data_IF_041740280175
#
_entry.id   IF_041740280175
#
_cell.length_a   1.000
_cell.length_b   1.000
_cell.length_c   1.000
_cell.angle_alpha   90.00
_cell.angle_beta   90.00
_cell.angle_gamma   90.00
#
_symmetry.space_group_name_H-M   'P 1'
#
loop_
_entity.id
_entity.type
_entity.pdbx_description
1 polymer ?
#
# COMPACT_ATOMS: atom_id res chain seq x y z
N UNK A 1 -21.53 -13.02 -10.86
CA UNK A 1 -20.86 -12.16 -10.19
C UNK A 1 -19.50 -13.73 -10.03
N UNK A 2 -18.10 -13.95 -11.15
CA UNK A 2 -17.30 -14.18 -10.61
C UNK A 2 -16.02 -14.35 -9.31
N UNK A 3 -16.82 -14.99 -8.56
CA UNK A 3 -15.93 -15.01 -7.33
C UNK A 3 -14.50 -14.84 -7.48
N UNK A 4 -13.54 -15.25 -8.50
CA UNK A 4 -12.56 -14.92 -8.58
C UNK A 4 -11.75 -13.49 -9.31
N UNK A 5 -12.62 -12.94 -9.68
CA UNK A 5 -12.76 -11.46 -10.25
C UNK A 5 -12.58 -10.72 -9.18
N UNK A 6 -14.06 -10.81 -8.12
CA UNK A 6 -14.33 -10.27 -7.19
C UNK A 6 -12.67 -10.28 -5.81
N UNK A 7 -12.49 -11.23 -5.81
CA UNK A 7 -11.21 -11.63 -5.10
C UNK A 7 -10.13 -10.96 -5.45
N UNK A 8 -9.59 -10.85 -6.77
CA UNK A 8 -8.73 -10.55 -7.88
C UNK A 8 -9.17 -8.79 -7.24
N UNK A 9 -10.08 -7.94 -7.89
CA UNK A 9 -10.48 -6.80 -7.77
C UNK A 9 -10.18 -6.74 -6.24
N UNK A 10 -10.46 -7.15 -5.37
CA UNK A 10 -10.31 -6.87 -3.76
C UNK A 10 -8.84 -6.98 -3.46
N UNK A 11 -8.35 -7.24 -3.42
CA UNK A 11 -6.75 -7.62 -3.72
C UNK A 11 -6.28 -6.30 -3.91
N UNK A 12 -6.10 -5.90 -4.86
CA UNK A 12 -5.52 -4.75 -5.86
C UNK A 12 -6.03 -3.57 -5.07
N UNK A 13 -7.58 -3.35 -5.06
CA UNK A 13 -7.76 -2.68 -4.34
C UNK A 13 -7.13 -2.08 -2.69
N UNK A 14 -6.82 -3.03 -2.24
CA UNK A 14 -6.43 -3.19 -0.45
C UNK A 14 -4.69 -2.78 -0.47
N UNK A 15 -4.33 -3.66 -2.02
CA UNK A 15 -3.12 -3.51 -2.26
C UNK A 15 -2.87 -1.73 -2.60
N UNK A 16 -3.66 -0.96 -3.43
CA UNK A 16 -3.42 0.53 -3.72
C UNK A 16 -3.87 1.52 -2.56
N UNK A 17 -4.64 0.69 -1.77
CA UNK A 17 -4.91 1.76 -0.24
C UNK A 17 -3.24 2.21 0.37
N UNK A 18 -3.24 0.88 0.98
CA UNK A 18 -2.18 -0.19 2.06
C UNK A 18 -0.53 0.55 1.29
N UNK A 19 -0.51 1.01 -0.13
CA UNK A 19 0.59 1.29 -1.06
C UNK A 19 0.68 2.58 -0.73
N UNK A 20 -0.65 3.28 -1.06
CA UNK A 20 -0.51 4.92 -1.05
C UNK A 20 -0.15 5.27 0.56
N UNK A 21 -0.42 4.61 1.93
CA UNK A 21 -0.27 4.73 3.43
C UNK A 21 1.36 4.53 3.59
N UNK A 22 2.12 3.58 2.60
CA UNK A 22 3.40 3.49 3.02
C UNK A 22 4.16 4.40 2.48
N UNK A 23 3.42 5.19 1.45
CA UNK A 23 4.26 6.31 0.20
C UNK A 23 4.40 7.61 1.43
N UNK A 24 3.07 7.59 1.86
CA UNK A 24 2.92 8.84 3.09
C UNK A 24 3.41 8.41 4.11
N UNK A 25 3.91 7.28 4.57
CA UNK A 25 5.24 7.48 6.21
C UNK A 25 6.67 7.59 5.11
N UNK A 26 6.78 7.15 4.15
CA UNK A 26 7.85 7.49 3.52
C UNK A 26 8.46 8.41 3.28
N UNK A 27 6.71 9.54 3.09
CA UNK A 27 6.78 11.22 2.57
C UNK A 27 6.95 12.12 3.44
N UNK A 28 6.62 11.83 4.81
CA UNK A 28 6.61 13.51 5.59
C UNK A 28 6.90 14.14 5.77
N UNK A 29 8.45 13.46 5.77
CA UNK A 29 9.94 14.90 5.51
C UNK A 29 11.10 13.94 5.58
N UNK A 30 11.87 14.69 5.82
CA UNK A 30 13.47 14.10 5.51
C UNK A 30 14.05 13.76 7.22
N UNK A 31 13.03 14.33 8.11
CA UNK A 31 13.32 14.51 9.39
C UNK A 31 13.44 12.47 10.07
N UNK A 32 11.90 11.93 9.59
CA UNK A 32 11.92 10.32 9.78
C UNK A 32 11.45 9.42 8.43
N UNK A 33 11.76 10.25 6.89
CA UNK A 33 11.80 9.59 5.82
C UNK A 33 12.52 9.85 4.81
N UNK A 34 11.62 9.82 3.93
CA UNK A 34 12.74 10.51 2.15
C UNK A 34 12.00 11.79 2.23
N UNK A 35 10.91 12.14 2.37
CA UNK A 35 10.31 13.79 1.89
C UNK A 35 9.92 13.30 0.57
N UNK A 36 8.59 14.29 0.27
CA UNK A 36 8.33 14.50 -1.19
C UNK A 36 7.48 13.22 -1.77
N UNK A 37 7.04 12.61 -0.96
CA UNK A 37 5.94 11.45 -1.34
C UNK A 37 4.75 11.14 -0.54
N UNK A 38 4.02 10.30 -1.38
CA UNK A 38 2.78 10.56 -0.92
C UNK A 38 1.92 11.53 -1.51
N UNK A 39 1.20 12.21 -0.56
CA UNK A 39 0.57 13.26 -0.12
C UNK A 39 1.33 14.61 -0.10
N UNK A 40 2.50 14.04 0.61
CA UNK A 40 3.81 15.46 0.47
C UNK A 40 4.55 15.83 -0.59
N UNK A 41 4.43 15.06 -1.86
CA UNK A 41 4.95 15.75 -3.49
C UNK A 41 4.48 16.23 -3.61
N UNK A 42 2.93 16.40 -3.31
CA UNK A 42 1.90 17.49 -3.84
C UNK A 42 1.04 18.65 -3.06
N UNK A 43 1.80 19.70 -2.22
CA UNK A 43 1.48 20.43 -1.32
C UNK A 43 0.34 21.80 -1.94
N UNK A 44 -1.19 21.34 -1.12
CA UNK A 44 -1.80 22.04 -0.54
C UNK A 44 -2.59 21.63 0.40
N UNK A 45 -2.56 22.43 1.70
CA UNK A 45 -3.66 22.22 3.03
C UNK A 45 -3.68 21.26 3.52
N UNK A 46 -3.56 20.14 3.21
CA UNK A 46 -3.80 19.01 3.52
C UNK A 46 -3.09 17.55 3.60
N UNK A 47 -3.23 17.02 4.83
CA UNK A 47 -3.31 17.24 6.09
C UNK A 47 -2.52 18.06 7.11
N UNK A 48 -3.18 18.45 8.67
CA UNK A 48 -2.35 19.12 9.37
C UNK A 48 -1.27 18.16 10.02
N UNK A 49 0.04 18.60 9.79
CA UNK A 49 0.77 17.30 10.00
C UNK A 49 1.50 17.27 11.54
N UNK A 50 1.39 17.36 12.77
CA UNK A 50 1.84 17.40 14.07
C UNK A 50 3.03 16.28 13.57
N UNK A 51 4.50 16.14 14.71
CA UNK A 51 4.91 15.78 14.67
C UNK A 51 5.84 16.06 16.53
N UNK A 52 5.66 14.95 17.51
CA UNK A 52 6.00 14.97 18.28
C UNK A 52 7.18 14.08 18.97
N UNK A 53 8.15 14.44 19.75
CA UNK A 53 8.78 13.97 20.02
C UNK A 53 8.90 13.41 21.52
N UNK A 54 8.56 11.96 22.42
CA UNK A 54 7.77 11.70 23.54
C UNK A 54 9.31 11.66 24.42
N UNK A 55 10.05 11.52 23.75
CA UNK A 55 11.64 11.67 24.80
C UNK A 55 13.00 12.36 24.44
N UNK A 56 12.17 13.84 24.22
CA UNK A 56 13.05 14.69 24.05
C UNK A 56 13.92 15.02 25.51
N UNK A 57 15.31 15.35 24.83
CA UNK A 57 15.79 15.98 23.55
C UNK A 57 16.37 14.68 22.63
N UNK A 58 16.23 13.15 23.03
CA UNK A 58 16.57 12.07 22.15
C UNK A 58 15.60 12.92 21.04
N UNK A 59 15.94 12.53 19.53
CA UNK A 59 15.54 12.73 18.63
C UNK A 59 14.50 11.24 18.00
N UNK A 60 14.78 10.64 18.82
CA UNK A 60 13.94 9.39 18.51
C UNK A 60 13.28 8.77 19.62
N UNK A 61 12.07 8.49 20.05
CA UNK A 61 10.85 7.83 18.54
C UNK A 61 10.68 9.13 18.32
N UNK A 62 10.20 8.84 17.37
CA UNK A 62 9.14 10.45 16.58
C UNK A 62 7.82 9.66 16.39
N UNK A 63 6.81 10.42 17.01
CA UNK A 63 5.31 10.30 16.52
C UNK A 63 4.56 11.26 15.96
N UNK A 64 4.56 11.29 14.11
CA UNK A 64 3.71 11.96 13.11
C UNK A 64 2.03 11.77 13.06
N UNK A 65 1.33 12.71 13.59
CA UNK A 65 -0.18 12.37 12.89
C UNK A 65 -0.45 13.31 12.06
N UNK A 66 -0.69 13.06 11.22
CA UNK A 66 -1.83 12.90 9.67
C UNK A 66 -3.19 13.72 10.06
N UNK A 67 -3.56 14.58 10.29
CA UNK A 67 -4.72 14.80 10.60
C UNK A 67 -5.50 14.98 9.32
N UNK A 68 -6.82 14.30 8.93
CA UNK A 68 -7.95 15.21 7.69
C UNK A 68 -8.82 15.78 8.88
N UNK A 69 -9.13 15.81 9.84
CA UNK A 69 -10.29 16.68 10.57
C UNK A 69 -11.70 15.96 10.25
N UNK A 70 -12.40 16.66 10.19
CA UNK A 70 -13.91 16.17 9.41
C UNK A 70 -13.94 16.44 7.91
N UNK A 71 -12.70 16.17 7.04
CA UNK A 71 -12.46 15.93 6.16
C UNK A 71 -12.08 17.24 5.06
N UNK A 72 -11.06 16.27 4.19
CA UNK A 72 -10.58 17.27 3.11
C UNK A 72 -10.35 16.70 1.90
N UNK A 73 -10.34 17.10 0.85
CA UNK A 73 -9.57 16.71 -0.51
C UNK A 73 -8.32 17.59 -0.88
N UNK A 74 -7.28 15.84 -0.82
CA UNK A 74 -6.09 16.70 -1.34
C UNK A 74 -5.56 16.70 -3.04
N UNK A 75 -4.50 17.09 -3.04
CA UNK A 75 -4.37 17.10 -5.07
C UNK A 75 -4.53 15.78 -6.22
N UNK A 76 -4.46 14.80 -5.27
CA UNK A 76 -4.40 13.32 -6.13
C UNK A 76 -6.35 13.43 -6.28
N UNK A 77 -7.28 13.96 -5.42
CA UNK A 77 -8.44 13.87 -6.48
C UNK A 77 -9.28 13.03 -4.95
N UNK A 78 -8.44 12.65 -4.22
CA UNK A 78 -9.26 11.93 -2.87
C UNK A 78 -9.83 12.69 -2.34
N UNK A 79 -10.87 12.21 -1.21
CA UNK A 79 -11.77 12.91 0.01
C UNK A 79 -11.14 11.93 1.60
N UNK A 80 -10.56 12.63 2.34
CA UNK A 80 -9.76 12.06 3.47
C UNK A 80 -10.58 12.54 4.61
N UNK A 81 -10.68 12.14 5.97
CA UNK A 81 -10.78 12.45 7.06
C UNK A 81 -10.48 11.28 8.21
N UNK A 82 -10.76 11.56 8.99
CA UNK A 82 -9.97 11.24 10.29
C UNK A 82 -8.37 11.12 10.41
N UNK A 83 -7.33 9.90 11.17
CA UNK A 83 -6.25 10.72 11.23
C UNK A 83 -5.55 9.10 11.25
N UNK A 84 -4.26 9.33 10.19
CA UNK A 84 -3.01 8.37 10.18
C UNK A 84 -2.18 8.79 11.36
N UNK A 85 -1.96 7.44 11.86
CA UNK A 85 -0.96 7.72 12.74
C UNK A 85 0.80 7.56 12.52
N UNK A 86 1.52 7.56 12.01
CA UNK A 86 2.72 7.16 12.19
C UNK A 86 3.83 7.05 13.33
N UNK A 87 4.54 5.84 13.92
CA UNK A 87 5.54 6.01 15.14
C UNK A 87 6.95 5.63 14.48
N UNK A 88 7.82 5.98 14.54
CA UNK A 88 9.31 5.80 13.91
C UNK A 88 10.37 5.63 15.08
N UNK A 89 11.34 4.64 14.72
CA UNK A 89 12.14 4.13 15.58
C UNK A 89 13.33 4.95 15.13
N UNK A 90 13.45 5.40 14.09
CA UNK A 90 14.80 5.98 13.73
C UNK A 90 14.39 6.52 12.19
N UNK A 91 15.11 7.29 11.56
CA UNK A 91 14.37 7.78 10.18
C UNK A 91 14.68 6.76 9.41
N UNK A 92 13.41 6.33 8.42
CA UNK A 92 12.85 5.17 7.69
C UNK A 92 14.16 4.84 6.79
N UNK A 93 15.11 5.81 6.02
CA UNK A 93 16.64 5.20 5.02
C UNK A 93 17.05 4.86 5.84
N UNK A 94 17.34 4.57 7.42
CA UNK A 94 18.84 3.62 8.32
C UNK A 94 18.25 1.99 8.16
N UNK A 95 19.15 1.04 8.09
CA UNK A 95 18.93 0.07 8.79
C UNK A 95 18.54 -0.03 9.50
N UNK A 96 17.08 -1.17 9.59
CA UNK A 96 16.37 -1.77 11.07
C UNK A 96 15.82 -0.56 11.72
N UNK A 97 15.71 0.64 10.92
CA UNK A 97 14.70 2.04 11.28
C UNK A 97 12.99 1.12 10.97
N UNK A 98 12.61 1.25 11.57
CA UNK A 98 10.77 0.65 12.07
C UNK A 98 9.80 2.07 12.16
N UNK A 99 8.88 2.16 10.97
CA UNK A 99 7.52 3.00 10.84
C UNK A 99 6.50 1.78 11.18
N UNK A 100 6.03 2.16 12.50
CA UNK A 100 4.12 1.35 12.89
C UNK A 100 2.97 2.44 12.75
N UNK A 101 2.35 2.05 11.74
CA UNK A 101 0.82 3.21 11.31
C UNK A 101 -0.12 2.59 12.00
N UNK A 102 -0.96 3.03 12.51
CA UNK A 102 -2.37 3.01 13.05
C UNK A 102 -2.99 3.81 12.56
N UNK A 103 -4.46 3.75 12.64
CA UNK A 103 -5.48 4.94 12.18
C UNK A 103 -6.78 4.94 13.19
N UNK A 104 -6.57 6.49 13.25
CA UNK A 104 -8.19 6.87 13.93
C UNK A 104 -9.10 7.69 13.27
N UNK A 105 -10.43 6.41 13.51
CA UNK A 105 -11.30 7.04 12.42
C UNK A 105 -11.00 7.18 10.93
N UNK A 106 -10.08 7.05 10.54
CA UNK A 106 -9.31 7.59 8.97
C UNK A 106 -10.45 6.70 7.93
N UNK A 107 -10.86 7.32 6.99
CA UNK A 107 -11.21 7.08 5.67
C UNK A 107 -10.62 7.60 4.66
N UNK A 108 -10.62 6.76 3.42
CA UNK A 108 -10.04 6.69 2.12
C UNK A 108 -11.38 6.74 1.30
N UNK A 109 -11.74 8.45 0.35
CA UNK A 109 -12.96 8.49 0.15
C UNK A 109 -14.51 8.33 1.14
N UNK A 110 -15.21 6.67 0.74
CA UNK A 110 -16.14 6.29 1.74
C UNK A 110 -15.94 5.16 2.30
N UNK A 111 -14.41 4.89 2.21
CA UNK A 111 -13.93 3.04 2.73
C UNK A 111 -13.25 3.83 4.11
N UNK A 112 -13.60 2.88 5.26
CA UNK A 112 -13.17 3.34 6.28
C UNK A 112 -11.89 2.32 6.71
N UNK A 113 -10.63 2.63 6.70
CA UNK A 113 -9.29 2.32 6.18
C UNK A 113 -9.02 1.77 8.06
N UNK A 114 -8.79 0.42 8.22
CA UNK A 114 -8.08 0.05 9.22
C UNK A 114 -7.09 -1.04 9.80
N UNK A 115 -6.34 -1.14 10.92
CA UNK A 115 -5.55 -2.05 10.96
C UNK A 115 -4.02 -1.44 11.38
N UNK A 116 -3.19 -2.14 10.97
CA UNK A 116 -1.85 -1.86 11.20
C UNK A 116 -0.79 -2.25 9.92
N UNK A 117 -0.09 -1.23 9.71
CA UNK A 117 1.01 -1.52 8.88
C UNK A 117 2.65 -0.91 9.50
N UNK A 118 3.23 -1.77 9.37
CA UNK A 118 4.58 -1.80 9.82
C UNK A 118 5.89 -2.22 8.87
N UNK A 119 6.03 -1.16 8.84
CA UNK A 119 7.28 -0.75 7.64
C UNK A 119 9.03 -1.06 8.77
N UNK A 120 9.53 -1.97 7.91
CA UNK A 120 11.50 -2.26 8.26
C UNK A 120 12.17 -1.72 7.37
N UNK A 121 12.96 -1.05 7.75
CA UNK A 121 14.64 -1.15 6.58
C UNK A 121 15.08 -2.14 6.68
N UNK A 122 15.54 -3.31 5.66
CA UNK A 122 15.85 -4.21 5.54
C UNK A 122 17.00 -4.43 5.02
N UNK A 123 17.72 -3.10 4.66
CA UNK A 123 18.82 -2.77 3.85
C UNK A 123 20.00 -3.51 4.47
N UNK A 124 20.30 -4.15 3.50
CA UNK A 124 22.25 -4.71 3.90
C UNK A 124 22.66 -3.91 2.52
N UNK A 125 24.02 -3.65 2.79
CA UNK A 125 25.37 -3.45 2.25
C UNK A 125 24.79 -3.58 0.59
N UNK A 126 24.90 -4.84 -0.01
CA UNK A 126 24.73 -5.32 -0.98
C UNK A 126 23.64 -5.15 -1.84
N UNK A 127 22.82 -5.37 -1.28
CA UNK A 127 21.01 -5.25 -1.84
C UNK A 127 20.40 -4.02 -2.56
N UNK A 128 21.15 -2.80 -1.58
CA UNK A 128 20.60 -1.78 -2.32
C UNK A 128 19.20 -1.72 -0.90
N UNK A 129 18.81 -0.30 -1.34
CA UNK A 129 17.60 0.00 -0.32
C UNK A 129 16.21 -1.11 -0.17
N UNK A 130 15.68 -1.51 0.84
CA UNK A 130 15.18 -2.53 0.75
C UNK A 130 13.99 -2.16 2.44
N UNK A 131 12.97 -2.33 1.98
CA UNK A 131 11.77 -2.27 2.74
C UNK A 131 11.07 -3.89 3.17
N UNK A 132 10.92 -4.45 4.52
CA UNK A 132 10.04 -4.94 4.52
C UNK A 132 8.84 -4.72 5.27
N UNK A 133 7.10 -4.70 4.31
CA UNK A 133 6.29 -4.06 5.17
C UNK A 133 4.90 -5.50 5.16
N UNK A 134 4.49 -5.14 6.48
CA UNK A 134 3.75 -6.29 7.35
C UNK A 134 2.22 -5.47 7.31
N UNK A 135 1.04 -5.79 6.68
CA UNK A 135 -0.17 -5.34 7.02
C UNK A 135 -0.74 -6.37 7.76
N UNK A 136 -1.04 -5.82 9.04
CA UNK A 136 -1.86 -7.18 9.89
C UNK A 136 -3.45 -6.62 10.38
N UNK A 137 -4.19 -7.13 10.42
CA UNK A 137 -5.68 -6.58 10.65
C UNK A 137 -5.96 -5.82 9.61
N UNK A 138 -5.85 -5.58 8.79
CA UNK A 138 -6.12 -4.77 7.61
C UNK A 138 -7.43 -5.00 7.14
N UNK A 139 -8.33 -3.62 7.09
CA UNK A 139 -9.39 -3.98 7.00
C UNK A 139 -10.46 -2.08 5.99
N UNK A 140 -10.69 -2.74 5.10
CA UNK A 140 -11.32 -1.61 3.99
C UNK A 140 -13.31 -1.79 4.77
N UNK A 141 -13.47 -1.05 5.19
CA UNK A 141 -15.17 -1.01 5.25
C UNK A 141 -16.04 0.02 4.69
N UNK A 142 -16.81 -0.58 4.12
CA UNK A 142 -18.14 0.48 2.79
C UNK A 142 -19.04 0.76 4.04
N UNK A 143 -19.99 2.14 3.42
CA UNK A 143 -20.89 2.34 3.89
C UNK A 143 -22.20 1.07 4.20
N UNK A 144 -22.63 0.87 3.21
CA UNK A 144 -23.10 -0.48 3.06
C UNK A 144 -22.97 -1.39 3.51
N UNK A 145 -22.19 -2.21 4.77
CA UNK A 145 -21.42 -2.81 5.50
C UNK A 145 -20.89 -3.85 4.69
N UNK A 146 -20.43 -3.71 2.96
CA UNK A 146 -19.21 -4.47 2.33
C UNK A 146 -17.68 -4.26 2.45
N UNK A 147 -17.35 -5.45 3.19
CA UNK A 147 -15.71 -5.65 3.18
C UNK A 147 -15.10 -6.23 2.39
N UNK A 148 -13.23 -5.96 3.01
CA UNK A 148 -12.46 -6.17 2.44
C UNK A 148 -11.71 -6.67 4.28
N UNK A 149 -11.15 -7.46 4.24
CA UNK A 149 -10.30 -7.69 5.44
C UNK A 149 -8.87 -8.14 4.61
N UNK A 150 -7.36 -8.08 4.92
CA UNK A 150 -6.27 -8.12 4.24
C UNK A 150 -5.22 -8.27 5.40
N UNK A 151 -4.12 -9.42 4.67
CA UNK A 151 -3.07 -9.41 5.75
C UNK A 151 -1.95 -9.54 4.67
N UNK A 152 -0.69 -9.12 4.82
CA UNK A 152 0.03 -8.68 3.94
C UNK A 152 1.46 -8.89 4.70
N UNK A 153 2.35 -9.55 3.48
CA UNK A 153 4.01 -9.64 3.75
C UNK A 153 4.20 -9.27 2.40
N UNK A 154 5.33 -7.98 2.50
CA UNK A 154 5.66 -8.05 1.46
C UNK A 154 7.14 -7.54 1.47
N UNK A 155 7.88 -7.59 0.61
CA UNK A 155 9.70 -6.66 0.22
C UNK A 155 9.28 -6.00 -0.96
N UNK A 156 9.70 -4.66 -0.54
CA UNK A 156 10.23 -3.54 -1.46
C UNK A 156 11.44 -2.84 -2.00
N UNK A 157 12.06 -3.38 -2.94
CA UNK A 157 14.06 -3.49 -2.79
C UNK A 157 13.89 -2.33 -4.13
N UNK A 158 14.16 -1.39 -3.80
CA UNK A 158 14.59 0.03 -4.90
C UNK A 158 15.92 -0.68 -6.21
N UNK A 159 15.49 -0.75 -7.08
CA UNK A 159 15.72 -0.55 -8.65
C UNK A 159 16.01 0.51 -9.82
N UNK A 160 15.86 1.11 -9.24
CA UNK A 160 16.31 2.98 -9.97
C UNK A 160 16.32 3.84 -8.91
N UNK A 161 17.33 4.52 -9.21
CA UNK A 161 17.47 5.98 -8.07
C UNK A 161 18.30 5.68 -7.45
N UNK A 162 18.98 4.62 -6.74
CA UNK A 162 19.97 4.48 -5.64
C UNK A 162 21.10 5.33 -5.68
N UNK A 163 21.33 6.19 -6.98
CA UNK A 163 22.53 7.42 -6.88
C UNK A 163 22.02 8.90 -6.99
N UNK A 164 20.97 8.83 -6.41
CA UNK A 164 20.23 10.30 -6.26
C UNK A 164 19.39 9.82 -5.13
N UNK A 165 20.13 10.08 -4.56
CA UNK A 165 19.07 9.47 -2.82
C UNK A 165 18.25 10.94 -2.54
N UNK A 166 18.63 12.19 -3.55
CA UNK A 166 18.25 13.38 -2.63
C UNK A 166 16.91 13.81 -3.62
N UNK A 167 16.84 12.58 -5.10
CA UNK A 167 15.84 12.94 -6.05
C UNK A 167 14.76 11.72 -5.98
N UNK A 168 13.61 11.69 -4.99
CA UNK A 168 12.86 10.51 -4.54
C UNK A 168 11.98 10.04 -5.81
N UNK A 169 11.25 10.99 -6.71
CA UNK A 169 10.82 10.97 -7.95
C UNK A 169 11.52 9.72 -8.94
N UNK A 170 12.70 9.62 -9.19
CA UNK A 170 13.37 9.08 -10.02
C UNK A 170 13.39 7.16 -9.58
N UNK A 171 13.00 7.05 -8.17
CA UNK A 171 12.96 6.10 -7.96
C UNK A 171 11.73 5.12 -8.41
N UNK A 172 12.42 3.47 -9.06
CA UNK A 172 11.41 2.60 -9.35
C UNK A 172 12.12 1.37 -7.72
N UNK A 173 10.86 0.36 -7.51
CA UNK A 173 11.35 -0.50 -6.60
C UNK A 173 10.32 -1.91 -7.36
N UNK A 174 11.16 -2.83 -7.51
CA UNK A 174 10.76 -4.10 -7.47
C UNK A 174 10.19 -5.01 -6.23
N UNK A 175 8.94 -5.21 -6.13
CA UNK A 175 8.54 -6.02 -4.94
C UNK A 175 7.71 -7.11 -4.67
N UNK A 176 8.05 -8.12 -4.22
CA UNK A 176 7.68 -9.68 -3.59
C UNK A 176 6.50 -9.98 -2.78
N UNK A 177 6.33 -10.78 -2.51
CA UNK A 177 5.70 -11.35 -1.48
C UNK A 177 4.24 -12.11 -2.01
N UNK A 178 3.67 -11.93 -0.50
CA UNK A 178 2.36 -12.60 -0.64
C UNK A 178 1.24 -11.66 0.17
N UNK A 179 -0.05 -12.11 -0.04
CA UNK A 179 -1.72 -11.72 0.92
C UNK A 179 -2.39 -12.74 1.35
N UNK A 180 -3.54 -12.39 2.16
CA UNK A 180 -4.40 -13.05 2.23
C UNK A 180 -6.06 -12.44 2.70
N UNK A 181 -6.76 -12.51 2.26
CA UNK A 181 -7.66 -11.72 2.46
C UNK A 181 -9.53 -12.52 2.75
N UNK A 182 -10.39 -11.53 2.95
CA UNK A 182 -11.85 -11.75 2.93
C UNK A 182 -12.31 -11.02 2.33
N UNK A 183 -13.34 -10.91 1.53
CA UNK A 183 -14.61 -9.82 0.67
C UNK A 183 -15.53 -10.16 1.22
N UNK A 184 -16.39 -9.39 1.81
CA UNK A 184 -18.06 -9.20 2.19
C UNK A 184 -18.19 -8.68 0.72
N UNK A 185 -19.38 -8.73 -0.51
CA UNK A 185 -19.86 -7.89 -1.13
C UNK A 185 -21.40 -8.63 -1.15
N UNK A 186 -22.11 -8.08 -0.67
CA UNK A 186 -23.93 -8.13 -0.30
C UNK A 186 -23.69 -9.59 0.23
N UNK A 187 -24.42 -10.52 -0.33
CA UNK A 187 -24.54 -11.46 -0.26
C UNK A 187 -23.32 -12.76 0.37
N UNK A 188 -22.41 -12.53 -0.77
CA UNK A 188 -21.28 -13.20 -1.39
C UNK A 188 -20.31 -12.97 0.00
N UNK A 189 -19.42 -13.63 0.33
CA UNK A 189 -18.35 -14.25 1.27
C UNK A 189 -17.24 -14.97 1.03
N UNK A 190 -16.29 -14.37 0.41
CA UNK A 190 -15.49 -15.04 -0.47
C UNK A 190 -13.85 -15.15 0.14
N UNK A 191 -12.62 -15.90 0.77
CA UNK A 191 -11.71 -15.81 1.60
C UNK A 191 -10.61 -16.33 0.01
N UNK A 192 -9.42 -15.32 -0.14
CA UNK A 192 -8.39 -16.07 -1.10
C UNK A 192 -6.92 -15.61 -0.28
N UNK A 193 -6.36 -16.40 -1.02
CA UNK A 193 -4.59 -16.39 -0.69
C UNK A 193 -4.13 -15.25 -2.24
N UNK A 194 -3.27 -14.07 -2.35
CA UNK A 194 -2.17 -13.64 -2.97
C UNK A 194 -1.22 -13.89 -2.96
N UNK A 195 -0.28 -14.23 -4.10
CA UNK A 195 1.09 -14.55 -4.35
C UNK A 195 1.86 -13.70 -5.53
N UNK A 196 2.09 -13.09 -5.40
CA UNK A 196 3.43 -12.37 -6.45
C UNK A 196 4.28 -13.28 -7.33
N UNK A 197 3.80 -13.88 -8.47
CA UNK A 197 4.07 -14.59 -9.21
C UNK A 197 5.26 -14.26 -10.05
N UNK A 198 5.26 -12.94 -10.60
CA UNK A 198 6.24 -12.05 -11.26
C UNK A 198 6.42 -10.46 -10.55
N UNK A 199 7.94 -10.29 -10.01
CA UNK A 199 8.00 -9.23 -9.34
C UNK A 199 6.99 -7.91 -9.44
N UNK A 200 6.17 -7.16 -8.85
CA UNK A 200 6.04 -6.11 -9.05
C UNK A 200 6.59 -5.00 -9.52
N UNK A 201 6.51 -4.17 -10.41
CA UNK A 201 7.37 -2.40 -10.18
C UNK A 201 6.26 -1.61 -10.01
N UNK A 202 6.80 -0.46 -9.57
CA UNK A 202 6.29 0.29 -8.79
C UNK A 202 7.27 1.51 -8.88
N UNK A 203 7.21 2.67 -9.71
CA UNK A 203 7.59 3.84 -9.46
C UNK A 203 7.41 5.09 -8.90
N UNK A 204 8.05 5.77 -8.35
CA UNK A 204 7.47 6.98 -7.39
C UNK A 204 6.71 8.12 -8.11
N UNK A 205 7.64 8.49 -9.71
CA UNK A 205 7.13 9.05 -10.20
C UNK A 205 5.27 8.52 -10.96
N UNK A 206 4.68 7.59 -10.57
CA UNK A 206 3.81 7.08 -11.30
C UNK A 206 2.89 6.66 -9.87
N UNK A 207 1.56 6.88 -9.86
CA UNK A 207 0.67 6.55 -9.30
C UNK A 207 0.34 4.93 -8.80
N UNK A 208 0.27 4.03 -9.78
CA UNK A 208 0.05 2.93 -10.17
C UNK A 208 1.20 1.78 -10.05
N UNK A 209 0.73 0.84 -10.01
CA UNK A 209 1.74 -0.76 -10.15
C UNK A 209 1.60 -0.92 -11.45
N UNK A 210 3.20 -0.63 -12.34
CA UNK A 210 2.83 -0.86 -13.52
C UNK A 210 3.53 -1.68 -14.29
N UNK A 211 3.73 -2.66 -13.73
CA UNK A 211 4.42 -3.95 -14.00
C UNK A 211 4.13 -5.12 -13.17
N UNK A 212 3.81 -6.22 -13.81
CA UNK A 212 3.72 -7.91 -12.35
C UNK A 212 2.61 -8.15 -12.92
N UNK A 213 2.70 -9.48 -11.85
CA UNK A 213 1.70 -10.48 -11.86
C UNK A 213 1.00 -11.01 -10.18
N UNK A 214 -0.28 -10.83 -9.93
CA UNK A 214 -0.32 -11.67 -9.04
C UNK A 214 -1.23 -12.58 -8.95
N UNK A 215 -1.23 -13.61 -8.29
CA UNK A 215 -2.03 -14.65 -8.40
C UNK A 215 -3.37 -14.77 -7.46
N UNK A 216 -4.35 -14.92 -7.59
CA UNK A 216 -5.10 -14.69 -5.82
C UNK A 216 -5.43 -16.50 -6.29
N UNK A 217 -5.99 -17.08 -5.20
CA UNK A 217 -6.64 -18.19 -5.13
C UNK A 217 -7.66 -18.64 -4.08
N UNK A 218 -8.66 -18.92 -4.16
CA UNK A 218 -9.93 -18.95 -3.44
C UNK A 218 -9.78 -19.86 -2.28
N UNK A 219 -9.65 -19.30 -1.03
CA UNK A 219 -9.81 -20.15 0.40
C UNK A 219 -9.68 -21.69 0.04
N UNK A 220 -9.45 -22.48 0.54
CA UNK A 220 -9.27 -23.90 0.58
C UNK A 220 -9.34 -24.47 -0.95
N UNK A 221 -9.24 -23.47 -1.50
CA UNK A 221 -8.51 -24.17 -3.36
C UNK A 221 -7.22 -24.60 -3.53
N UNK A 222 -6.87 -24.74 -4.81
CA UNK A 222 -5.37 -25.38 -5.61
C UNK A 222 -5.59 -24.58 -6.63
N UNK A 223 -4.03 -24.40 -6.91
CA UNK A 223 -3.61 -23.71 -8.05
C UNK A 223 -3.94 -24.33 -9.40
N UNK A 224 -4.67 -25.57 -9.28
CA UNK A 224 -5.29 -26.36 -10.02
C UNK A 224 -6.29 -26.37 -10.43
N UNK A 225 -7.02 -25.49 -10.17
CA UNK A 225 -8.78 -25.10 -9.81
C UNK A 225 -9.37 -24.13 -10.86
N UNK A 226 -10.32 -23.80 -10.87
CA UNK A 226 -11.07 -22.65 -11.74
C UNK A 226 -11.38 -21.61 -10.82
N UNK A 227 -10.54 -21.70 -9.77
CA UNK A 227 -11.08 -20.87 -8.42
C UNK A 227 -9.58 -19.52 -8.61
N UNK A 228 -8.77 -19.59 -9.38
CA UNK A 228 -7.80 -18.89 -9.73
C UNK A 228 -8.04 -17.54 -10.49
N UNK A 229 -7.43 -16.24 -9.79
CA UNK A 229 -7.58 -15.35 -10.89
C UNK A 229 -5.96 -14.94 -11.13
N UNK A 230 -5.13 -14.42 -12.06
CA UNK A 230 -4.36 -13.76 -12.47
C UNK A 230 -4.02 -12.15 -12.68
N UNK A 231 -3.86 -11.59 -12.00
CA UNK A 231 -3.95 -10.12 -12.31
C UNK A 231 -2.27 -9.60 -12.30
N UNK A 232 -3.04 -8.93 -13.71
CA UNK A 232 -1.77 -8.32 -14.62
C UNK A 232 -1.39 -6.97 -14.67
N UNK A 233 -0.87 -6.36 -14.54
CA UNK A 233 -0.51 -4.47 -13.86
C UNK A 233 0.43 -3.96 -15.56
N UNK A 234 0.27 -5.00 -16.23
CA UNK A 234 0.85 -4.20 -17.76
C UNK A 234 2.36 -4.38 -17.79
N UNK A 235 3.02 -3.76 -18.72
CA UNK A 235 4.61 -3.77 -18.92
C UNK A 235 5.27 -2.61 -18.85
N UNK A 236 5.11 -1.69 -18.27
CA UNK A 236 5.89 -0.88 -17.48
C UNK A 236 5.03 0.80 -17.62
N UNK A 237 3.73 0.98 -18.39
CA UNK A 237 3.33 1.97 -18.37
C UNK A 237 2.24 2.64 -17.09
N UNK A 238 2.69 4.20 -17.69
CA UNK A 238 2.22 4.43 -16.09
C UNK A 238 0.50 4.91 -16.31
N UNK A 239 -0.43 3.76 -16.00
CA UNK A 239 -2.04 4.57 -16.56
C UNK A 239 -2.73 3.33 -14.91
N UNK A 240 -3.78 3.59 -15.12
CA UNK A 240 -5.01 3.01 -14.41
C UNK A 240 -5.65 1.58 -14.52
N UNK A 241 -4.40 1.34 -15.74
CA UNK A 241 -5.13 -0.11 -16.44
C UNK A 241 -4.12 -1.55 -16.15
N UNK A 242 -5.14 -2.13 -15.97
CA UNK A 242 -4.75 -3.58 -15.23
C UNK A 242 -5.80 -4.95 -15.95
N UNK A 243 -5.41 -5.71 -16.00
CA UNK A 243 -6.54 -7.62 -16.44
C UNK A 243 -6.17 -8.28 -15.53
N UNK A 244 -7.34 -9.00 -15.23
CA UNK A 244 -7.63 -10.16 -14.57
C UNK A 244 -7.99 -11.50 -15.30
N UNK A 245 -7.68 -12.07 -15.34
CA UNK A 245 -7.49 -13.53 -16.19
C UNK A 245 -8.01 -14.57 -15.18
N UNK A 246 -9.17 -15.45 -15.77
CA UNK A 246 -9.90 -16.20 -15.04
C UNK A 246 -10.26 -17.28 -16.15
N UNK A 247 -9.72 -18.56 -15.67
CA UNK A 247 -10.44 -19.91 -16.67
C UNK A 247 -10.26 -19.50 -18.19
N UNK A 248 -9.12 -18.73 -18.80
CA UNK A 248 -8.75 -18.56 -19.98
C UNK A 248 -9.04 -16.73 -20.36
N UNK A 249 -10.15 -16.68 -19.85
CA UNK A 249 -10.94 -15.22 -20.09
C UNK A 249 -10.28 -13.67 -19.06
N UNK A 250 -10.02 -13.17 -19.96
CA UNK A 250 -9.63 -12.02 -19.42
C UNK A 250 -10.52 -10.78 -19.26
N UNK A 251 -10.13 -9.88 -18.23
CA UNK A 251 -11.24 -8.99 -17.74
C UNK A 251 -10.12 -7.93 -17.66
N UNK A 252 -10.88 -6.35 -18.05
CA UNK A 252 -10.14 -5.52 -18.43
C UNK A 252 -10.96 -4.56 -16.76
N UNK A 253 -9.69 -4.30 -15.75
CA UNK A 253 -10.08 -3.80 -14.63
C UNK A 253 -9.27 -2.19 -14.40
N UNK A 254 -10.06 -1.10 -13.93
CA UNK A 254 -9.17 0.45 -13.46
C UNK A 254 -8.91 -0.07 -12.24
N UNK A 255 -7.75 0.65 -11.47
CA UNK A 255 -7.14 0.44 -10.42
C UNK A 255 -7.42 1.85 -10.21
N UNK A 256 -7.65 1.64 -8.42
CA UNK A 256 -8.25 3.26 -8.31
C UNK A 256 -7.86 4.34 -7.92
#
# INVERSE_FOLDING_TARGET
MNVSKLSSESDTEAEIIYDGIFDDAMGVNDEVGMGGMGIFGRLNACPTVTVTRPNAPAPFPVRVVLDFGTGCVARDGHYRKGKIIHVYTNRLIIPNAVAETAFDGFYFDSTKVEGTMRIKNTTEPTSGPRYQINVTNGKLTRPNGNFISWNSEKVRTQIEGVLTPLIPMDDAFRITGAARGQVKRDTTLVGWNATIVEPLVRRNNCRWIVQGTVRTVRENATTGTRFVGLINYGAGTCDNAATVTINGVTYNITLP
#
